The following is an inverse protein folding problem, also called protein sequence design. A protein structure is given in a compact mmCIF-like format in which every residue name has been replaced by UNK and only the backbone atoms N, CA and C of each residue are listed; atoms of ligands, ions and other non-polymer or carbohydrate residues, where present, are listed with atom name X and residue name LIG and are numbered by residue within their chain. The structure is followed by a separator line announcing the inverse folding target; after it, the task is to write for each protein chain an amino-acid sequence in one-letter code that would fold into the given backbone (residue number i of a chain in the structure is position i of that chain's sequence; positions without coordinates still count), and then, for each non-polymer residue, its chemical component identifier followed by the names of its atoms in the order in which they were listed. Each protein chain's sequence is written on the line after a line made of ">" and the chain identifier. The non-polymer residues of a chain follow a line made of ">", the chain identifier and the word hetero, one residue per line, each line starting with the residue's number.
data_IF_455290614455
#
_entry.id   IF_455290614455
#
_cell.length_a   1.000
_cell.length_b   1.000
_cell.length_c   1.000
_cell.angle_alpha   90.00
_cell.angle_beta   90.00
_cell.angle_gamma   90.00
#
_symmetry.space_group_name_H-M   'P 1'
#
loop_
_entity.id
_entity.type
_entity.pdbx_description
1 polymer ?
#
# COMPACT_ATOMS: atom_id res chain seq x y z
N UNK A 1 -34.24 13.39 5.15
CA UNK A 1 -33.67 12.00 5.32
C UNK A 1 -32.69 11.52 3.76
N UNK A 2 -31.48 12.21 4.15
CA UNK A 2 -30.89 11.12 3.12
C UNK A 2 -29.26 11.04 3.63
N UNK A 3 -28.83 9.58 4.51
CA UNK A 3 -27.78 9.70 5.20
C UNK A 3 -27.16 9.10 4.08
N UNK A 4 -25.92 10.29 3.30
CA UNK A 4 -25.07 10.25 2.62
C UNK A 4 -23.69 10.03 3.55
N UNK A 5 -23.63 8.38 4.11
CA UNK A 5 -22.12 8.06 4.12
C UNK A 5 -21.16 8.73 3.43
N UNK A 6 -20.54 9.62 4.76
CA UNK A 6 -19.37 10.12 3.78
C UNK A 6 -18.41 9.13 4.45
N UNK A 7 -18.25 8.21 4.16
CA UNK A 7 -17.15 6.78 3.46
C UNK A 7 -16.00 7.54 2.81
N UNK A 8 -15.98 8.49 2.88
CA UNK A 8 -14.74 9.00 2.03
C UNK A 8 -13.84 9.76 3.17
N UNK A 9 -14.02 9.89 4.57
CA UNK A 9 -13.20 11.01 5.44
C UNK A 9 -12.68 9.68 6.13
N UNK A 10 -12.70 8.26 6.46
CA UNK A 10 -11.74 7.75 6.58
C UNK A 10 -10.33 7.25 6.50
N UNK A 11 -9.67 7.76 5.10
CA UNK A 11 -8.17 7.47 5.25
C UNK A 11 -7.68 8.88 5.41
N UNK A 12 -7.45 8.85 6.39
CA UNK A 12 -6.29 10.01 7.03
C UNK A 12 -5.37 10.57 6.16
N UNK A 13 -4.97 11.76 5.93
CA UNK A 13 -4.03 12.49 5.35
C UNK A 13 -2.54 11.26 4.55
N UNK A 14 -3.71 10.39 3.99
CA UNK A 14 -2.59 9.58 2.65
C UNK A 14 -3.04 9.80 1.60
N UNK A 15 -1.33 10.32 0.57
CA UNK A 15 -1.36 10.78 -0.56
C UNK A 15 -0.29 9.73 -1.19
N UNK A 16 -1.38 9.57 -2.54
CA UNK A 16 -0.56 8.92 -3.30
C UNK A 16 0.59 9.37 -4.37
N UNK A 17 1.26 8.39 -4.12
CA UNK A 17 2.84 8.41 -4.68
C UNK A 17 2.88 7.30 -6.06
N UNK A 18 3.59 8.26 -6.75
CA UNK A 18 4.06 6.41 -7.95
C UNK A 18 5.78 6.68 -7.94
N UNK A 19 6.31 5.21 -8.32
CA UNK A 19 7.53 4.75 -7.74
C UNK A 19 7.82 3.80 -9.28
N UNK A 20 9.11 3.84 -9.48
CA UNK A 20 9.62 3.11 -10.90
C UNK A 20 10.19 1.90 -10.05
N UNK A 21 9.77 0.65 -10.11
CA UNK A 21 10.35 -0.50 -9.49
C UNK A 21 11.04 -1.21 -11.13
N UNK A 22 11.84 -1.72 -10.59
CA UNK A 22 12.57 -3.04 -11.91
C UNK A 22 12.00 -4.20 -11.44
N UNK A 23 12.02 -4.78 -12.66
CA UNK A 23 10.64 -5.75 -12.52
C UNK A 23 11.31 -7.45 -11.59
N UNK A 24 12.41 -7.46 -10.98
CA UNK A 24 13.24 -8.37 -10.27
C UNK A 24 12.64 -8.11 -9.13
N UNK A 25 12.55 -6.61 -8.51
CA UNK A 25 12.34 -6.32 -7.32
C UNK A 25 10.64 -6.34 -7.09
N UNK A 26 10.19 -5.75 -8.23
CA UNK A 26 8.70 -6.13 -7.70
C UNK A 26 8.38 -7.63 -7.64
N UNK A 27 9.19 -8.63 -8.24
CA UNK A 27 8.30 -10.06 -8.15
C UNK A 27 9.03 -10.20 -7.04
N UNK A 28 10.54 -9.56 -6.36
CA UNK A 28 10.68 -10.06 -4.94
C UNK A 28 9.44 -9.52 -4.06
N UNK A 29 9.14 -8.64 -3.74
CA UNK A 29 8.14 -8.04 -3.58
C UNK A 29 6.85 -8.84 -3.03
N UNK A 30 6.35 -9.05 -4.70
CA UNK A 30 5.23 -10.19 -4.57
C UNK A 30 5.12 -11.29 -3.88
N UNK A 31 6.58 -12.27 -3.99
CA UNK A 31 6.44 -13.11 -3.13
C UNK A 31 6.63 -13.01 -1.82
N UNK A 32 7.13 -11.79 -1.20
CA UNK A 32 6.83 -11.84 0.39
C UNK A 32 5.97 -11.27 0.49
N UNK A 33 4.90 -10.91 -0.46
CA UNK A 33 3.15 -10.81 0.29
C UNK A 33 2.90 -12.11 0.35
N UNK A 34 2.84 -12.78 -1.05
CA UNK A 34 2.36 -13.84 -1.09
C UNK A 34 2.55 -14.97 0.31
N UNK A 35 3.70 -14.93 0.46
CA UNK A 35 4.28 -15.90 1.49
C UNK A 35 3.65 -14.95 3.04
N UNK A 36 3.09 -13.85 2.97
CA UNK A 36 2.57 -13.56 4.22
C UNK A 36 3.25 -12.32 4.76
N UNK A 37 4.54 -12.02 4.49
CA UNK A 37 5.25 -11.58 5.51
C UNK A 37 4.73 -9.73 5.66
N UNK A 38 3.97 -9.70 4.49
CA UNK A 38 3.39 -8.22 4.79
C UNK A 38 1.98 -8.81 4.04
N UNK A 39 1.10 -7.48 4.07
CA UNK A 39 -0.37 -7.49 3.56
C UNK A 39 -0.19 -7.35 2.77
N UNK A 40 0.17 -5.99 2.14
CA UNK A 40 0.05 -6.12 0.34
C UNK A 40 1.24 -4.65 0.05
N UNK A 41 1.41 -4.62 -1.54
CA UNK A 41 2.63 -3.80 -1.52
C UNK A 41 2.59 -3.20 -1.11
N UNK A 42 1.81 -1.79 -0.99
CA UNK A 42 1.79 -0.41 -0.24
C UNK A 42 2.23 -0.62 1.37
N UNK A 43 2.05 -1.79 2.37
CA UNK A 43 2.44 -1.94 3.53
C UNK A 43 4.15 -2.44 3.59
N UNK A 44 4.72 -3.19 2.79
CA UNK A 44 6.07 -3.37 2.15
C UNK A 44 7.09 -2.26 1.73
N UNK A 45 6.25 -0.48 0.79
CA UNK A 45 7.04 0.35 0.72
C UNK A 45 7.10 0.95 2.00
N UNK A 46 5.95 1.11 2.18
CA UNK A 46 5.93 1.84 3.96
C UNK A 46 6.88 1.87 5.33
N UNK A 47 7.08 0.22 5.15
CA UNK A 47 7.78 -0.32 5.99
C UNK A 47 9.78 -0.06 5.75
N UNK A 48 9.46 -0.37 4.16
CA UNK A 48 10.57 0.88 3.43
C UNK A 48 10.92 1.90 4.16
N UNK A 49 10.34 2.70 3.69
CA UNK A 49 10.60 4.11 3.76
C UNK A 49 10.73 4.64 5.22
N UNK A 50 10.31 3.94 6.05
CA UNK A 50 10.55 3.90 7.72
C UNK A 50 12.25 3.67 8.42
N UNK A 51 12.70 2.70 7.75
CA UNK A 51 13.91 1.99 8.05
C UNK A 51 14.62 1.77 6.84
#
# INVERSE_FOLDING_TARGET
>A
MAIRWRMDDMAGDTEKITINLGFIDLGQIDLLVQEGFYSNRTDFIRTAIRN
#
